data_IF_713148440170
#
_entry.id   IF_713148440170
#
_cell.length_a   1.000
_cell.length_b   1.000
_cell.length_c   1.000
_cell.angle_alpha   90.00
_cell.angle_beta   90.00
_cell.angle_gamma   90.00
#
_symmetry.space_group_name_H-M   'P 1'
#
loop_
_entity.id
_entity.type
_entity.pdbx_description
1 polymer ?
#
# COMPACT_ATOMS: atom_id res chain seq x y z
N UNK A 1 11.41 -22.68 -34.08
CA UNK A 1 11.56 -23.30 -32.88
C UNK A 1 12.04 -23.10 -31.76
N UNK A 2 11.60 -21.83 -31.12
CA UNK A 2 12.79 -21.13 -29.95
C UNK A 2 12.65 -21.88 -28.67
N UNK A 3 13.04 -22.56 -27.91
CA UNK A 3 13.44 -22.92 -26.35
C UNK A 3 12.54 -22.42 -25.75
N UNK A 4 11.18 -23.15 -24.82
CA UNK A 4 10.48 -22.60 -23.76
C UNK A 4 11.73 -23.15 -22.78
N UNK A 5 12.25 -21.83 -22.01
CA UNK A 5 12.67 -21.76 -21.01
C UNK A 5 11.87 -21.98 -19.81
N UNK A 6 11.80 -23.51 -19.09
CA UNK A 6 11.65 -23.96 -18.10
C UNK A 6 11.59 -22.87 -17.02
N UNK A 7 10.68 -22.46 -16.34
CA UNK A 7 10.43 -21.88 -15.02
C UNK A 7 11.15 -22.67 -14.05
N UNK A 8 11.78 -23.07 -13.48
CA UNK A 8 11.54 -24.29 -11.84
C UNK A 8 10.39 -24.41 -11.54
N UNK A 9 10.01 -25.59 -11.72
CA UNK A 9 8.45 -26.16 -11.11
C UNK A 9 8.95 -25.88 -9.77
N UNK A 10 8.75 -24.86 -9.00
CA UNK A 10 8.59 -24.59 -7.84
C UNK A 10 6.96 -24.79 -6.89
N UNK A 11 6.28 -25.51 -7.04
CA UNK A 11 5.18 -25.63 -6.59
C UNK A 11 5.72 -26.81 -5.19
N UNK A 12 6.26 -25.68 -4.48
CA UNK A 12 6.08 -26.05 -3.04
C UNK A 12 4.80 -24.72 -2.50
N UNK A 13 3.88 -25.66 -2.23
CA UNK A 13 2.48 -24.79 -1.32
C UNK A 13 2.75 -24.17 -0.71
N UNK A 14 2.37 -22.99 -0.40
CA UNK A 14 2.65 -21.63 -0.03
C UNK A 14 0.91 -21.62 0.46
N UNK A 15 1.05 -21.31 2.11
CA UNK A 15 -0.12 -21.18 2.88
C UNK A 15 -0.46 -19.86 2.80
N UNK A 16 1.14 -18.55 2.53
CA UNK A 16 0.81 -17.18 2.30
C UNK A 16 1.93 -16.67 0.97
N UNK A 17 0.75 -16.25 0.20
CA UNK A 17 1.66 -15.09 -0.55
C UNK A 17 1.25 -13.84 -0.40
N UNK A 18 2.74 -12.87 -0.70
CA UNK A 18 2.67 -11.39 -0.75
C UNK A 18 2.83 -11.17 -2.16
N UNK A 19 2.84 -10.45 -3.02
CA UNK A 19 2.54 -9.72 -3.76
C UNK A 19 1.97 -8.80 -4.48
N UNK A 20 2.56 -8.13 -5.38
CA UNK A 20 1.62 -6.63 -5.94
C UNK A 20 0.86 -7.24 -7.12
N UNK A 21 -0.11 -6.25 -6.94
CA UNK A 21 -1.55 -6.63 -8.45
C UNK A 21 -1.14 -7.47 -9.78
N UNK A 22 -0.43 -6.21 -9.92
CA UNK A 22 0.71 -6.19 -11.25
C UNK A 22 1.28 -7.56 -11.55
N UNK A 23 1.94 -8.21 -10.65
CA UNK A 23 2.70 -9.63 -10.34
C UNK A 23 1.83 -10.73 -10.53
N UNK A 24 0.43 -10.60 -9.53
CA UNK A 24 -0.58 -11.70 -9.70
C UNK A 24 -1.48 -11.71 -11.20
N UNK A 25 -1.86 -10.44 -11.77
CA UNK A 25 -2.54 -10.25 -12.99
C UNK A 25 -1.53 -11.02 -13.85
N UNK A 26 -0.11 -10.95 -14.26
CA UNK A 26 0.86 -11.25 -14.48
C UNK A 26 0.64 -12.76 -14.95
N UNK A 27 0.96 -13.22 -13.68
CA UNK A 27 0.76 -15.06 -13.17
C UNK A 27 -0.11 -15.27 -13.44
N UNK A 28 -1.61 -14.88 -13.40
CA UNK A 28 -2.98 -15.28 -13.81
C UNK A 28 -3.17 -15.34 -15.67
N UNK A 29 -2.46 -14.52 -15.82
CA UNK A 29 -2.58 -14.64 -17.75
C UNK A 29 -1.85 -15.38 -18.50
N UNK A 30 -0.59 -16.24 -17.35
CA UNK A 30 -0.05 -16.98 -17.91
C UNK A 30 -0.43 -18.39 -17.31
N UNK A 31 -1.52 -18.59 -16.60
CA UNK A 31 -2.01 -19.81 -16.18
C UNK A 31 -0.88 -20.47 -14.79
N UNK A 32 -0.10 -19.42 -14.30
CA UNK A 32 0.42 -19.70 -13.52
C UNK A 32 0.74 -19.88 -12.10
N UNK A 33 -0.38 -19.35 -11.71
CA UNK A 33 -0.77 -19.50 -10.54
C UNK A 33 -2.62 -19.82 -10.38
N UNK A 34 -3.16 -20.65 -9.11
CA UNK A 34 -4.14 -20.38 -9.02
C UNK A 34 -5.22 -20.15 -7.76
N UNK A 35 -5.98 -19.13 -7.59
CA UNK A 35 -6.13 -18.10 -6.82
C UNK A 35 -7.48 -19.38 -6.13
N UNK A 36 -8.50 -19.95 -6.66
CA UNK A 36 -9.25 -20.18 -6.63
C UNK A 36 -9.59 -20.92 -5.26
N UNK A 37 -8.65 -21.30 -4.56
CA UNK A 37 -8.49 -21.58 -3.03
C UNK A 37 -8.38 -20.83 -2.09
N UNK A 38 -8.41 -19.25 -2.42
CA UNK A 38 -8.10 -18.50 -1.78
C UNK A 38 -9.11 -18.08 -0.40
N UNK A 39 -9.10 -18.10 0.76
CA UNK A 39 -9.75 -17.77 1.62
C UNK A 39 -9.82 -16.12 2.21
N UNK A 40 -8.56 -15.84 1.92
CA UNK A 40 -8.28 -14.36 2.66
C UNK A 40 -7.65 -13.31 1.71
N UNK A 41 -8.13 -12.76 1.26
CA UNK A 41 -7.25 -11.52 0.33
C UNK A 41 -7.55 -10.28 1.41
N UNK A 42 -5.89 -9.69 1.63
CA UNK A 42 -5.88 -8.72 2.24
C UNK A 42 -5.12 -7.58 1.18
N UNK A 43 -5.32 -6.61 0.97
CA UNK A 43 -4.96 -5.47 0.31
C UNK A 43 -4.20 -4.13 1.78
N UNK A 44 -2.71 -4.09 1.35
CA UNK A 44 -2.61 -3.01 2.05
C UNK A 44 -2.45 -1.67 1.54
N UNK A 45 -2.14 -0.28 2.37
CA UNK A 45 -1.92 0.84 1.70
C UNK A 45 -2.94 1.03 0.23
N UNK A 46 -4.34 0.94 1.16
CA UNK A 46 -5.63 0.70 0.41
C UNK A 46 -5.88 2.33 -0.29
N UNK A 47 -5.57 3.17 0.31
CA UNK A 47 -5.52 4.59 -0.54
C UNK A 47 -4.65 4.47 -1.82
N UNK A 48 -3.53 4.13 -1.73
CA UNK A 48 -2.07 4.28 -2.61
C UNK A 48 -2.41 4.00 -4.34
N UNK A 49 -3.46 2.64 -3.70
CA UNK A 49 -4.21 2.04 -4.89
C UNK A 49 -5.04 2.84 -5.93
N UNK A 50 -5.45 3.71 -5.35
CA UNK A 50 -6.72 5.06 -5.26
C UNK A 50 -6.03 6.76 -5.94
N UNK A 51 -4.88 6.66 -5.47
CA UNK A 51 -4.36 7.83 -5.92
C UNK A 51 -3.99 8.76 -7.25
N UNK A 52 -3.55 7.77 -8.09
CA UNK A 52 -3.31 8.21 -9.48
C UNK A 52 -4.60 8.13 -10.63
N UNK A 53 -5.85 7.66 -10.12
CA UNK A 53 -7.01 7.30 -10.86
C UNK A 53 -7.69 6.20 -11.28
N UNK A 54 -8.02 6.07 -12.44
CA UNK A 54 -9.37 5.09 -12.80
C UNK A 54 -8.56 4.05 -13.38
N UNK A 55 -7.10 4.51 -13.97
CA UNK A 55 -6.87 3.34 -15.20
C UNK A 55 -5.52 2.63 -14.35
N UNK A 56 -5.34 1.37 -14.09
CA UNK A 56 -4.10 0.91 -13.58
C UNK A 56 -4.46 -0.30 -12.54
N UNK A 57 -4.52 0.58 -11.55
CA UNK A 57 -4.47 -0.31 -10.01
C UNK A 57 -5.89 -0.81 -9.81
N UNK A 58 -6.72 0.03 -9.98
CA UNK A 58 -8.27 -0.61 -9.75
C UNK A 58 -9.25 -1.77 -10.75
N UNK A 59 -8.19 -1.55 -12.08
CA UNK A 59 -8.83 -2.94 -12.96
C UNK A 59 -7.33 -4.12 -12.66
N UNK A 60 -6.57 -3.94 -11.74
CA UNK A 60 -5.72 -5.06 -11.69
C UNK A 60 -6.26 -5.74 -10.04
N UNK A 61 -6.86 -4.88 -9.40
CA UNK A 61 -7.14 -5.27 -8.21
C UNK A 61 -8.36 -6.20 -8.22
N UNK A 62 -9.94 -5.66 -9.09
CA UNK A 62 -10.55 -6.28 -9.97
C UNK A 62 -10.25 -7.35 -10.43
N UNK A 63 -9.40 -7.76 -11.20
CA UNK A 63 -8.96 -8.84 -11.87
C UNK A 63 -8.83 -10.36 -10.72
N UNK A 64 -7.92 -9.51 -9.81
CA UNK A 64 -7.40 -10.52 -8.65
C UNK A 64 -9.01 -10.63 -7.43
N UNK A 65 -9.65 -9.80 -7.14
CA UNK A 65 -10.69 -10.14 -6.78
C UNK A 65 -11.35 -11.04 -7.38
N UNK A 66 -11.80 -11.46 -8.51
CA UNK A 66 -12.61 -12.28 -9.52
C UNK A 66 -11.77 -13.69 -9.74
N UNK A 67 -10.39 -13.36 -9.94
CA UNK A 67 -9.50 -14.78 -9.39
C UNK A 67 -9.66 -15.51 -8.21
N UNK A 68 -9.81 -14.63 -6.95
CA UNK A 68 -10.34 -15.42 -5.53
C UNK A 68 -12.01 -15.71 -5.39
N UNK A 69 -11.89 -16.76 -6.41
CA UNK A 69 -13.49 -16.98 -6.39
C UNK A 69 -14.12 -17.89 -5.24
N UNK A 70 -13.26 -18.15 -4.00
CA UNK A 70 -14.28 -18.86 -2.84
C UNK A 70 -15.14 -18.33 -2.62
N UNK A 71 -16.04 -19.59 -2.14
CA UNK A 71 -17.09 -19.20 -1.33
C UNK A 71 -17.06 -19.00 0.18
N UNK A 72 -15.73 -18.78 0.23
CA UNK A 72 -15.46 -19.19 1.85
C UNK A 72 -14.40 -17.49 1.86
N UNK A 73 -14.55 -16.55 0.56
CA UNK A 73 -13.55 -15.97 0.82
C UNK A 73 -13.55 -14.24 1.93
N UNK A 74 -12.56 -14.19 2.67
CA UNK A 74 -13.08 -13.12 2.92
C UNK A 74 -12.15 -11.79 2.50
N UNK A 75 -12.24 -10.82 2.77
CA UNK A 75 -11.67 -9.72 2.02
C UNK A 75 -11.04 -8.53 3.22
N UNK A 76 -9.79 -8.00 3.41
CA UNK A 76 -9.68 -7.06 4.17
C UNK A 76 -9.08 -5.70 3.14
N UNK A 77 -9.46 -4.38 3.83
CA UNK A 77 -8.61 -3.45 3.41
C UNK A 77 -8.05 -3.02 4.35
N UNK A 78 -6.43 -2.29 4.44
CA UNK A 78 -6.29 -1.33 5.36
C UNK A 78 -5.25 -0.16 4.74
N UNK A 79 -5.63 1.22 4.91
CA UNK A 79 -5.64 2.22 4.50
C UNK A 79 -5.03 3.54 5.64
N UNK A 80 -3.95 4.29 5.35
CA UNK A 80 -3.31 4.90 6.38
C UNK A 80 -4.18 6.08 6.47
N UNK A 81 -5.21 6.28 5.32
CA UNK A 81 -6.00 7.24 4.88
C UNK A 81 -7.04 6.86 4.79
N UNK A 82 -8.64 7.86 5.62
CA UNK A 82 -9.84 7.15 4.95
C UNK A 82 -10.47 7.71 3.75
N UNK A 83 -9.79 7.95 2.56
CA UNK A 83 -10.04 8.36 1.65
C UNK A 83 -11.62 8.02 1.22
N UNK A 84 -12.55 8.75 0.34
CA UNK A 84 -14.03 8.70 -0.06
C UNK A 84 -13.89 7.65 -0.92
N UNK A 85 -12.87 7.50 -2.37
CA UNK A 85 -12.62 6.85 -2.96
C UNK A 85 -12.63 4.96 -2.84
N UNK A 86 -11.83 4.97 -1.30
CA UNK A 86 -11.54 3.49 -1.01
C UNK A 86 -12.94 3.23 0.03
N UNK A 87 -13.62 4.13 0.51
CA UNK A 87 -14.70 3.75 1.42
C UNK A 87 -15.86 3.34 0.38
N UNK A 88 -16.27 4.61 -0.86
CA UNK A 88 -16.78 4.04 -1.74
C UNK A 88 -16.85 2.54 -2.18
N UNK A 89 -15.40 2.56 -2.67
CA UNK A 89 -15.30 1.15 -3.54
C UNK A 89 -15.56 -0.22 -2.47
N UNK A 90 -15.16 0.05 -1.73
CA UNK A 90 -15.09 -1.36 -0.38
C UNK A 90 -16.88 -1.71 -0.04
N UNK A 91 -17.54 -0.22 0.04
CA UNK A 91 -19.47 -0.47 0.04
C UNK A 91 -19.75 -1.55 -1.28
N UNK A 92 -19.31 -1.74 -2.34
CA UNK A 92 -19.81 -1.60 -3.93
C UNK A 92 -19.67 -2.92 -3.89
N UNK A 93 -18.27 -3.43 -3.39
CA UNK A 93 -17.54 -4.87 -3.44
C UNK A 93 -17.31 -5.58 -2.78
N UNK A 94 -17.46 -5.66 -1.48
CA UNK A 94 -17.46 -5.98 0.07
C UNK A 94 -18.86 -6.47 0.70
N UNK A 95 -18.86 -7.93 0.74
CA UNK A 95 -20.37 -8.24 1.00
C UNK A 95 -19.82 -7.66 2.90
N UNK A 96 -21.39 -7.40 3.49
CA UNK A 96 -21.20 -7.32 4.85
C UNK A 96 -20.17 -6.67 5.29
N UNK A 97 -20.04 -4.96 4.79
CA UNK A 97 -18.57 -3.94 5.14
C UNK A 97 -18.94 -3.83 6.76
N UNK A 98 -17.56 -4.63 7.76
CA UNK A 98 -17.07 -4.19 9.48
C UNK A 98 -16.27 -2.41 8.52
N UNK A 99 -16.03 -1.38 9.41
CA UNK A 99 -14.99 -0.46 9.28
C UNK A 99 -15.10 -0.40 10.38
N UNK A 100 -13.94 -0.20 10.92
CA UNK A 100 -12.75 0.14 12.11
C UNK A 100 -11.74 0.89 11.55
N UNK A 101 -11.99 2.43 12.47
CA UNK A 101 -11.23 3.02 12.32
C UNK A 101 -10.54 3.93 13.42
N UNK A 102 -8.89 3.71 13.83
CA UNK A 102 -8.82 4.34 14.71
C UNK A 102 -8.16 5.95 14.69
N UNK A 103 -8.43 6.29 15.86
CA UNK A 103 -7.92 8.00 15.51
C UNK A 103 -9.35 8.99 14.97
N UNK A 104 -8.89 9.96 15.23
CA UNK A 104 -9.83 11.30 14.50
C UNK A 104 -9.67 11.29 13.02
N UNK A 105 -10.53 11.40 12.08
CA UNK A 105 -10.31 11.92 10.62
C UNK A 105 -9.28 12.99 10.42
N UNK A 106 -8.36 13.35 9.82
CA UNK A 106 -7.86 14.49 9.88
C UNK A 106 -7.11 15.48 10.91
N UNK A 107 -6.78 14.47 12.05
CA UNK A 107 -6.14 14.98 13.14
C UNK A 107 -4.60 14.68 13.05
N UNK A 108 -3.91 16.14 12.91
CA UNK A 108 -2.67 15.89 13.11
C UNK A 108 -2.25 15.26 14.78
N UNK A 109 -1.65 14.44 14.62
CA UNK A 109 -0.69 13.58 15.94
C UNK A 109 -0.69 15.05 16.82
N UNK A 110 -1.37 15.53 17.93
CA UNK A 110 -1.47 16.72 18.99
C UNK A 110 0.11 16.57 19.46
N UNK A 111 0.85 15.42 19.86
CA UNK A 111 2.01 14.73 19.73
C UNK A 111 3.41 14.74 19.16
N UNK A 112 2.78 15.87 18.30
CA UNK A 112 4.37 16.01 17.47
C UNK A 112 4.24 17.62 17.88
N UNK A 113 5.26 18.09 17.80
CA UNK A 113 5.77 19.38 18.02
C UNK A 113 6.48 19.83 16.61
N UNK A 114 5.77 21.05 16.05
CA UNK A 114 6.49 21.63 14.94
C UNK A 114 6.61 22.93 15.06
N UNK A 115 7.84 23.05 14.48
CA UNK A 115 8.11 24.48 14.04
C UNK A 115 8.65 24.79 12.61
N UNK A 116 8.49 25.77 12.29
CA UNK A 116 8.45 26.74 10.92
C UNK A 116 10.27 28.08 11.65
N UNK A 117 11.15 27.60 10.86
CA UNK A 117 12.21 28.49 10.70
C UNK A 117 12.73 28.85 9.07
N UNK A 118 12.51 30.54 9.12
CA UNK A 118 12.91 31.03 8.04
C UNK A 118 14.42 31.50 7.99
N UNK A 119 14.85 30.75 7.11
CA UNK A 119 16.12 30.58 6.53
C UNK A 119 16.73 31.96 5.76
N UNK A 120 15.84 32.81 4.51
CA UNK A 120 16.16 33.81 3.69
C UNK A 120 17.34 32.95 2.62
N UNK A 121 17.79 32.33 2.55
CA UNK A 121 18.78 31.75 1.72
C UNK A 121 19.03 30.07 1.24
N UNK A 122 18.84 29.62 0.03
CA UNK A 122 19.13 28.17 0.34
C UNK A 122 20.40 27.92 1.35
N UNK A 123 21.81 28.69 1.29
CA UNK A 123 22.80 28.55 2.49
C UNK A 123 22.80 28.83 3.97
N UNK A 124 21.43 29.73 4.09
CA UNK A 124 21.18 29.44 5.35
C UNK A 124 20.15 28.17 6.02
N UNK A 125 19.98 27.55 5.05
CA UNK A 125 19.01 26.09 5.56
C UNK A 125 20.60 25.48 6.17
N UNK A 126 21.57 24.89 5.40
CA UNK A 126 23.00 24.64 6.02
C UNK A 126 23.34 24.87 7.66
N UNK A 127 23.06 26.49 7.79
CA UNK A 127 23.68 26.75 8.73
C UNK A 127 22.45 26.59 10.07
N UNK A 128 21.54 26.62 9.67
CA UNK A 128 20.22 26.52 10.76
C UNK A 128 19.69 24.73 10.87
N UNK A 129 20.56 23.92 10.05
CA UNK A 129 20.06 22.54 10.28
C UNK A 129 21.85 22.44 11.19
N UNK A 130 23.21 22.66 10.76
CA UNK A 130 24.06 22.27 11.36
C UNK A 130 23.70 22.96 13.02
N UNK A 131 23.36 24.05 13.46
CA UNK A 131 22.60 24.46 14.52
C UNK A 131 21.71 23.92 15.58
N UNK A 132 20.24 22.74 14.63
CA UNK A 132 19.96 22.28 14.78
C UNK A 132 20.72 20.92 15.60
N UNK A 133 21.47 20.41 14.72
CA UNK A 133 22.09 19.07 15.19
C UNK A 133 22.98 19.34 16.22
N UNK A 134 23.44 20.40 16.52
CA UNK A 134 24.74 20.69 17.46
C UNK A 134 23.53 20.86 19.11
N UNK A 135 22.44 21.42 18.97
CA UNK A 135 21.77 21.70 19.96
C UNK A 135 20.91 20.08 20.66
N UNK A 136 20.28 19.26 19.89
CA UNK A 136 20.32 17.64 20.13
C UNK A 136 21.23 16.74 19.33
N UNK A 137 22.42 16.31 20.63
CA UNK A 137 23.44 15.45 20.03
C UNK A 137 22.82 14.42 20.19
N UNK A 138 21.81 13.66 20.41
CA UNK A 138 21.42 11.89 21.11
C UNK A 138 19.86 11.75 20.39
N UNK A 139 19.74 12.26 19.45
CA UNK A 139 18.36 11.90 18.69
C UNK A 139 18.77 11.19 16.91
N UNK A 140 17.69 10.19 16.88
CA UNK A 140 17.45 10.27 15.17
C UNK A 140 17.00 11.17 14.73
N UNK A 141 17.63 11.98 13.73
CA UNK A 141 17.01 12.98 13.16
C UNK A 141 16.82 12.26 11.53
N UNK A 142 15.88 12.58 10.93
CA UNK A 142 15.62 12.19 9.51
C UNK A 142 15.53 13.49 9.05
N UNK A 143 16.40 14.13 8.05
CA UNK A 143 16.57 15.49 7.31
C UNK A 143 15.75 14.91 5.69
N UNK A 144 14.93 15.26 5.44
CA UNK A 144 14.08 15.06 3.71
C UNK A 144 14.44 16.72 2.95
N UNK A 145 15.71 16.59 1.69
CA UNK A 145 16.33 17.71 0.99
C UNK A 145 15.05 17.73 -0.29
N UNK A 146 14.47 18.19 -0.95
CA UNK A 146 13.60 18.34 -2.20
C UNK A 146 14.78 18.61 -3.15
#
# INVERSE_FOLDING_TARGET
>A
MAARKHAPSSHKKSDILISTPNRLVFLLKQDAIDLSSVEWLVVDESDKLFEDGRSGFREQLAAVFQACSSPRVRRALYSATCAPDVEQWCRLNLDNLVSVNIGHRNSAVETVEQELLFVGTENGKLLAVRDIIKKVPFQINLIKCY
#
